data_IF_722947358351
#
_entry.id   IF_722947358351
#
_cell.length_a   1.000
_cell.length_b   1.000
_cell.length_c   1.000
_cell.angle_alpha   90.00
_cell.angle_beta   90.00
_cell.angle_gamma   90.00
#
_symmetry.space_group_name_H-M   'P 1'
#
loop_
_entity.id
_entity.type
_entity.pdbx_description
1 polymer ?
#
# COMPACT_ATOMS: atom_id res chain seq x y z
N UNK A 1 2.11 -13.25 -7.86
CA UNK A 1 3.02 -14.34 -6.97
C UNK A 1 3.27 -13.90 -5.72
N UNK A 2 4.03 -13.22 -6.04
CA UNK A 2 4.92 -12.29 -4.57
C UNK A 2 3.86 -11.95 -3.85
N UNK A 3 2.83 -10.81 -4.18
CA UNK A 3 1.45 -10.11 -3.36
C UNK A 3 1.36 -11.36 -1.93
N UNK A 4 0.71 -12.48 -2.68
CA UNK A 4 -0.10 -13.37 -1.94
C UNK A 4 1.11 -14.46 -1.27
N UNK A 5 1.97 -14.86 -1.76
CA UNK A 5 2.96 -15.63 -0.92
C UNK A 5 3.64 -14.71 -0.01
N UNK A 6 4.07 -14.04 -0.08
CA UNK A 6 4.47 -13.22 1.45
C UNK A 6 3.23 -12.79 2.33
N UNK A 7 2.24 -12.57 2.26
CA UNK A 7 1.29 -12.65 2.74
C UNK A 7 0.68 -13.73 3.50
N UNK A 8 0.45 -15.17 3.10
CA UNK A 8 0.73 -16.07 3.44
C UNK A 8 1.43 -16.70 4.43
N UNK A 9 2.78 -16.10 4.24
CA UNK A 9 4.37 -16.07 5.29
C UNK A 9 3.72 -15.33 6.41
N UNK A 10 2.95 -14.07 6.20
CA UNK A 10 3.12 -13.35 7.54
C UNK A 10 2.02 -13.51 8.20
N UNK A 11 0.75 -14.42 7.70
CA UNK A 11 0.11 -14.64 8.34
C UNK A 11 0.63 -16.09 9.88
N UNK A 12 1.55 -16.51 9.31
CA UNK A 12 1.87 -17.56 10.46
C UNK A 12 3.43 -17.01 11.42
N UNK A 13 3.25 -16.01 11.04
CA UNK A 13 4.76 -15.34 11.74
C UNK A 13 3.95 -14.95 13.37
N UNK A 14 4.93 -14.77 14.35
CA UNK A 14 4.03 -14.49 15.52
C UNK A 14 4.98 -13.41 16.32
N UNK A 15 6.49 -13.02 16.07
CA UNK A 15 7.05 -11.88 15.67
C UNK A 15 6.53 -10.66 14.83
N UNK A 16 6.22 -9.05 15.60
CA UNK A 16 5.77 -7.65 15.05
C UNK A 16 6.28 -7.41 14.57
N UNK A 17 7.70 -7.58 13.90
CA UNK A 17 8.64 -7.12 13.08
C UNK A 17 8.39 -8.06 11.66
N UNK A 18 8.72 -9.09 11.90
CA UNK A 18 8.26 -10.26 11.11
C UNK A 18 6.96 -10.32 10.08
N UNK A 19 6.15 -10.10 10.82
CA UNK A 19 5.17 -9.73 10.30
C UNK A 19 4.76 -8.30 9.72
N UNK A 20 5.32 -7.25 10.06
CA UNK A 20 5.42 -6.29 9.15
C UNK A 20 6.32 -6.06 7.97
N UNK A 21 7.20 -7.40 8.22
CA UNK A 21 8.24 -7.58 7.10
C UNK A 21 8.02 -7.82 6.00
N UNK A 22 7.11 -9.30 5.89
CA UNK A 22 6.08 -9.62 4.77
C UNK A 22 5.45 -8.80 4.49
N UNK A 23 4.43 -8.13 5.47
CA UNK A 23 3.45 -7.71 4.73
C UNK A 23 3.94 -6.73 3.73
N UNK A 24 5.26 -5.74 4.26
CA UNK A 24 6.26 -4.66 3.07
C UNK A 24 5.99 -5.60 1.55
N UNK A 25 6.83 -6.74 1.39
CA UNK A 25 7.50 -8.11 0.60
C UNK A 25 5.93 -7.89 -0.49
N UNK A 26 4.45 -8.41 0.45
CA UNK A 26 3.34 -8.27 -0.05
C UNK A 26 2.78 -6.85 -0.65
N UNK A 27 2.79 -6.14 0.22
CA UNK A 27 2.48 -4.28 -0.74
C UNK A 27 3.50 -4.42 -1.93
N UNK A 28 4.80 -4.52 -1.89
CA UNK A 28 5.80 -4.23 -2.86
C UNK A 28 5.36 -4.94 -4.40
N UNK A 29 4.93 -6.42 -4.34
CA UNK A 29 3.96 -7.51 -5.14
C UNK A 29 2.83 -6.61 -5.56
N UNK A 30 2.31 -5.63 -4.94
CA UNK A 30 1.10 -4.76 -5.72
C UNK A 30 1.66 -3.50 -6.33
N UNK A 31 2.57 -3.05 -6.09
CA UNK A 31 3.48 -2.19 -6.63
C UNK A 31 4.06 -2.28 -8.34
N UNK A 32 4.52 -3.88 -8.23
CA UNK A 32 5.17 -4.64 -9.49
C UNK A 32 3.60 -5.22 -10.30
N UNK A 33 3.00 -5.51 -9.55
CA UNK A 33 1.64 -6.12 -10.00
C UNK A 33 0.90 -4.53 -11.31
N UNK A 34 1.22 -3.79 -10.42
CA UNK A 34 0.53 -2.34 -10.96
C UNK A 34 0.98 -1.70 -12.55
N UNK A 35 3.01 -1.73 -12.23
CA UNK A 35 3.71 -1.75 -13.17
C UNK A 35 3.39 -2.56 -14.21
N UNK A 36 3.50 -3.80 -14.24
CA UNK A 36 3.39 -4.47 -14.71
C UNK A 36 1.96 -4.44 -15.63
N UNK A 37 0.92 -3.95 -15.27
CA UNK A 37 -0.08 -3.61 -16.42
C UNK A 37 -0.16 -2.50 -16.58
N UNK A 38 1.02 -1.45 -16.59
CA UNK A 38 1.25 -0.56 -17.39
C UNK A 38 0.76 1.02 -16.37
N UNK A 39 0.19 0.67 -15.23
CA UNK A 39 -0.43 1.24 -14.64
C UNK A 39 0.69 2.26 -13.51
N UNK A 40 1.66 3.05 -14.18
CA UNK A 40 3.07 3.28 -13.37
C UNK A 40 2.15 4.35 -12.32
N UNK A 41 1.77 5.31 -12.79
CA UNK A 41 1.26 6.41 -11.89
C UNK A 41 0.61 5.33 -10.20
N UNK A 42 -0.69 4.68 -10.49
CA UNK A 42 -1.12 3.89 -9.34
C UNK A 42 -0.06 3.05 -8.40
N UNK A 43 0.60 2.35 -9.16
CA UNK A 43 2.27 1.81 -8.20
C UNK A 43 2.58 2.70 -7.69
N UNK A 44 3.50 4.17 -8.21
CA UNK A 44 3.94 4.92 -7.62
C UNK A 44 2.76 5.94 -6.31
N UNK A 45 1.72 6.22 -6.45
CA UNK A 45 1.04 6.37 -5.32
C UNK A 45 0.76 5.47 -4.77
N UNK A 46 0.32 4.50 -4.35
CA UNK A 46 0.25 3.23 -3.45
C UNK A 46 2.10 3.36 -2.84
N UNK A 47 2.78 3.53 -3.48
CA UNK A 47 4.93 3.42 -3.19
C UNK A 47 4.53 4.56 -1.82
N UNK A 48 3.80 5.95 -1.95
CA UNK A 48 3.79 6.93 -1.87
C UNK A 48 2.80 6.84 -0.29
N UNK A 49 1.61 6.23 -0.43
CA UNK A 49 0.64 5.97 0.39
C UNK A 49 1.19 4.45 1.46
N UNK A 50 1.91 3.93 0.49
CA UNK A 50 2.57 2.65 1.39
C UNK A 50 3.64 3.49 2.07
N UNK A 51 4.30 4.08 2.16
CA UNK A 51 5.89 5.21 2.67
C UNK A 51 4.86 5.39 4.18
N UNK A 52 3.61 6.12 4.37
CA UNK A 52 2.96 6.73 5.40
C UNK A 52 2.83 6.07 6.04
N UNK A 53 1.81 4.72 6.06
CA UNK A 53 1.10 3.72 6.77
C UNK A 53 2.27 2.33 7.26
N UNK A 54 3.13 2.54 6.53
CA UNK A 54 4.40 1.45 6.85
C UNK A 54 5.42 2.04 7.92
N UNK A 55 5.99 3.31 7.70
CA UNK A 55 6.69 4.08 8.82
C UNK A 55 6.38 4.32 9.80
N UNK A 56 4.27 4.03 9.86
CA UNK A 56 4.26 4.45 11.21
C UNK A 56 3.75 2.87 11.62
N UNK A 57 3.58 1.97 11.15
CA UNK A 57 3.36 0.61 11.88
C UNK A 57 4.97 0.05 12.26
N UNK A 58 5.82 0.19 11.90
CA UNK A 58 7.40 0.14 12.42
C UNK A 58 7.37 0.72 13.04
N UNK A 59 7.54 1.69 12.67
CA UNK A 59 7.83 3.23 14.65
C UNK A 59 6.67 2.89 15.63
N UNK A 60 5.73 2.24 15.21
CA UNK A 60 4.87 1.92 16.44
C UNK A 60 5.34 0.23 16.77
N UNK A 61 5.69 -0.57 15.85
CA UNK A 61 6.07 -1.77 16.32
C UNK A 61 7.14 -1.95 17.44
N UNK A 62 7.86 -0.43 17.13
CA UNK A 62 9.57 -0.31 18.10
C UNK A 62 8.54 0.65 19.53
N UNK A 63 7.57 1.19 19.45
CA UNK A 63 7.11 1.99 20.68
C UNK A 63 6.34 0.53 21.18
N UNK A 64 6.02 0.09 20.72
CA UNK A 64 5.29 -1.92 21.48
C UNK A 64 6.71 -2.52 22.12
N UNK A 65 7.72 -2.89 21.43
CA UNK A 65 8.78 -3.46 21.88
C UNK A 65 9.58 -2.52 23.22
N UNK A 66 9.90 -0.82 23.36
CA UNK A 66 10.11 -0.38 24.05
C UNK A 66 9.31 -0.39 24.82
N UNK A 67 8.30 -0.26 25.38
CA UNK A 67 7.25 -0.45 26.42
C UNK A 67 6.76 -2.25 26.73
N UNK A 68 7.59 -2.57 26.26
CA UNK A 68 7.38 -4.11 26.99
C UNK A 68 9.12 -4.80 26.99
N UNK A 69 10.13 -3.86 27.15
CA UNK A 69 11.63 -3.89 27.17
C UNK A 69 12.37 -5.18 26.58
N UNK A 70 11.57 -5.09 25.16
CA UNK A 70 12.65 -5.65 24.30
C UNK A 70 11.51 -7.16 23.75
N UNK A 71 10.57 -7.34 24.50
CA UNK A 71 9.50 -8.33 23.88
C UNK A 71 8.96 -8.63 22.19
N UNK A 72 9.50 -8.99 21.28
CA UNK A 72 8.88 -9.10 20.11
C UNK A 72 7.88 -10.31 19.95
N UNK A 73 7.86 -11.20 20.48
CA UNK A 73 6.66 -12.23 20.46
C UNK A 73 5.31 -12.06 20.78
N UNK A 74 4.41 -12.25 19.68
CA UNK A 74 3.01 -10.92 20.10
C UNK A 74 2.35 -11.91 21.15
N UNK A 75 2.77 -13.38 20.83
CA UNK A 75 2.17 -14.57 22.20
C UNK A 75 2.37 -14.56 23.70
N UNK A 76 3.18 -13.03 23.39
CA UNK A 76 3.54 -12.43 24.75
C UNK A 76 3.27 -11.16 25.01
N UNK A 77 1.92 -10.70 24.55
CA UNK A 77 1.66 -9.58 24.58
C UNK A 77 0.48 -9.17 24.48
N UNK A 78 -0.57 -8.35 24.73
CA UNK A 78 -2.20 -8.17 24.87
C UNK A 78 -2.44 -7.43 25.74
N UNK A 79 -3.38 -6.54 25.93
CA UNK A 79 -4.21 -5.65 26.63
C UNK A 79 -3.47 -5.00 26.63
N UNK A 80 -2.39 -3.83 25.87
CA UNK A 80 -1.58 -2.89 25.56
C UNK A 80 -2.64 -1.63 25.36
N UNK A 81 -4.05 -1.94 24.83
CA UNK A 81 -4.31 -0.67 23.88
C UNK A 81 -4.81 0.42 25.62
N UNK A 82 -4.54 0.23 26.47
CA UNK A 82 -4.85 0.78 27.77
C UNK A 82 -3.67 1.70 28.39
N UNK A 83 -2.19 0.83 28.35
CA UNK A 83 -1.45 1.31 28.40
C UNK A 83 -0.53 1.82 27.61
N UNK A 84 -0.85 1.98 26.15
CA UNK A 84 0.11 2.64 25.33
C UNK A 84 -1.36 2.85 24.20
N UNK A 85 -1.98 4.36 24.52
CA UNK A 85 -3.47 4.60 23.91
C UNK A 85 -2.52 4.97 22.57
N UNK A 86 -1.71 6.09 22.40
CA UNK A 86 -0.79 7.01 21.45
C UNK A 86 -0.93 5.97 20.65
N UNK A 87 -0.16 5.10 20.63
CA UNK A 87 0.71 4.18 19.81
C UNK A 87 -0.28 3.06 19.73
N UNK A 88 -1.60 2.72 20.24
CA UNK A 88 -2.51 1.67 19.65
C UNK A 88 -3.12 2.73 18.90
N UNK A 89 -3.67 3.90 18.95
CA UNK A 89 -4.33 4.32 18.05
C UNK A 89 -3.69 5.10 16.61
N UNK A 90 -2.39 5.21 16.19
CA UNK A 90 -1.90 5.41 15.40
C UNK A 90 -1.00 3.97 14.48
N UNK A 91 -0.84 3.45 15.48
CA UNK A 91 -0.97 1.57 14.79
C UNK A 91 -2.40 1.04 14.05
N UNK A 92 -3.11 1.28 14.63
CA UNK A 92 -4.39 1.11 14.35
C UNK A 92 -5.52 1.67 12.80
N UNK A 93 -5.09 2.86 12.90
CA UNK A 93 -5.47 3.59 11.82
C UNK A 93 -4.75 3.36 10.92
N UNK A 94 -3.27 3.09 10.80
CA UNK A 94 -2.52 2.50 9.88
C UNK A 94 -2.67 1.50 9.41
N UNK A 95 -3.38 0.37 10.41
CA UNK A 95 -3.41 -0.86 9.93
C UNK A 95 -4.75 -1.02 9.25
N UNK A 96 -5.91 -0.27 9.46
CA UNK A 96 -7.01 0.32 8.71
C UNK A 96 -6.87 0.75 7.44
N UNK A 97 -5.86 1.46 7.11
CA UNK A 97 -4.95 2.12 6.01
C UNK A 97 -4.29 0.88 5.30
N UNK A 98 -3.70 0.28 5.46
CA UNK A 98 -2.76 -0.98 4.64
C UNK A 98 -4.15 -2.06 4.56
N UNK A 99 -4.92 -1.98 5.22
CA UNK A 99 -6.06 -3.36 5.25
C UNK A 99 -6.65 -3.06 3.65
N UNK A 100 -6.89 -1.70 3.72
CA UNK A 100 -7.37 -0.84 2.57
C UNK A 100 -8.69 -0.52 2.82
N UNK A 101 -8.87 -0.27 3.97
CA UNK A 101 -10.65 0.28 4.49
C UNK A 101 -10.95 1.97 3.99
N UNK A 102 -12.17 1.82 3.41
CA UNK A 102 -12.62 3.50 3.38
C UNK A 102 -12.69 4.42 4.94
N UNK A 103 -12.01 5.61 5.03
CA UNK A 103 -11.84 6.56 3.84
C UNK A 103 -10.23 6.43 3.82
N UNK A 104 -9.85 5.87 3.98
CA UNK A 104 -8.05 6.03 4.41
C UNK A 104 -7.14 5.84 3.06
N UNK A 105 -5.85 6.44 3.27
CA UNK A 105 -4.98 6.25 2.41
C UNK A 105 -4.69 5.28 1.15
N UNK A 106 -4.74 3.61 1.77
CA UNK A 106 -4.60 2.86 1.28
C UNK A 106 -5.69 1.85 0.67
N UNK A 107 -7.01 2.52 0.81
CA UNK A 107 -8.30 1.63 -0.22
C UNK A 107 -8.23 2.69 -1.28
N UNK A 108 -7.90 3.86 -1.55
CA UNK A 108 -7.60 4.54 -2.70
C UNK A 108 -6.22 4.26 -3.74
N UNK A 109 -5.34 3.97 -3.24
CA UNK A 109 -4.40 3.20 -3.95
C UNK A 109 -4.35 2.09 -4.36
N UNK A 110 -4.58 0.62 -3.36
CA UNK A 110 -5.49 -0.38 -3.62
C UNK A 110 -6.01 -0.51 -4.58
N UNK A 111 -6.90 0.05 -4.53
CA UNK A 111 -8.44 -0.03 -5.43
C UNK A 111 -8.07 0.65 -7.19
N UNK A 112 -7.05 1.14 -7.11
CA UNK A 112 -6.90 1.89 -8.18
C UNK A 112 -5.69 0.62 -9.38
N UNK A 113 -4.65 0.32 -8.18
CA UNK A 113 -4.23 -1.03 -8.86
C UNK A 113 -5.10 -2.01 -9.54
N UNK A 114 -6.05 -2.26 -8.51
CA UNK A 114 -6.88 -3.79 -9.07
C UNK A 114 -7.94 -3.45 -9.96
N UNK A 115 -7.86 -1.88 -10.16
CA UNK A 115 -9.13 -1.41 -11.32
C UNK A 115 -8.32 -1.81 -12.55
N UNK A 116 -7.05 -1.29 -12.57
CA UNK A 116 -6.40 -1.03 -13.67
C UNK A 116 -5.94 -2.80 -14.15
N UNK A 117 -5.64 -3.48 -13.09
CA UNK A 117 -5.75 -5.21 -13.39
C UNK A 117 -6.36 -5.72 -13.85
N UNK A 118 -7.94 -5.16 -13.66
CA UNK A 118 -9.32 -5.81 -14.23
C UNK A 118 -9.59 -5.03 -15.79
N UNK A 119 -9.15 -3.86 -16.45
CA UNK A 119 -9.52 -2.95 -17.09
C UNK A 119 -8.35 -4.10 -18.24
N UNK A 120 -7.13 -4.38 -17.36
CA UNK A 120 -6.07 -4.97 -18.30
C UNK A 120 -6.42 -6.75 -19.05
N UNK A 121 -7.77 -6.54 -18.67
CA UNK A 121 -8.48 -7.67 -18.75
C UNK A 121 -8.13 -9.06 -18.07
N UNK A 122 -6.75 -8.91 -17.06
CA UNK A 122 -6.33 -10.30 -16.84
C UNK A 122 -6.86 -10.38 -15.10
N UNK A 123 -8.33 -11.31 -15.24
CA UNK A 123 -8.67 -11.62 -14.29
C UNK A 123 -8.13 -12.43 -13.13
N UNK A 124 -6.99 -13.41 -13.62
CA UNK A 124 -6.19 -13.53 -12.69
C UNK A 124 -4.73 -12.96 -11.82
N UNK A 125 -4.42 -11.87 -12.32
CA UNK A 125 -3.73 -11.26 -11.85
C UNK A 125 -4.71 -10.53 -10.94
N UNK A 126 -6.11 -9.92 -11.04
CA UNK A 126 -7.22 -9.17 -10.60
C UNK A 126 -7.49 -10.06 -8.51
N UNK A 127 -7.42 -11.47 -9.33
CA UNK A 127 -8.41 -12.37 -8.50
C UNK A 127 -7.06 -12.73 -7.45
N UNK A 128 -5.84 -12.70 -7.69
CA UNK A 128 -4.34 -12.91 -7.00
C UNK A 128 -4.26 -11.17 -5.99
N UNK A 129 -5.01 -10.38 -6.94
CA UNK A 129 -4.85 -8.94 -6.02
C UNK A 129 -5.81 -9.19 -4.96
N UNK A 130 -7.14 -9.04 -5.06
CA UNK A 130 -8.32 -9.66 -4.23
C UNK A 130 -7.67 -10.40 -3.20
N UNK A 131 -7.39 -11.56 -3.52
CA UNK A 131 -6.90 -13.16 -2.46
C UNK A 131 -5.34 -12.23 -1.39
N UNK A 132 -4.49 -11.59 -1.98
CA UNK A 132 -3.79 -10.70 -1.04
C UNK A 132 -4.19 -9.64 -0.36
N UNK A 133 -4.94 -8.92 -0.87
CA UNK A 133 -6.06 -8.06 -0.06
C UNK A 133 -6.61 -8.76 0.99
N UNK A 134 -7.18 -9.49 0.83
CA UNK A 134 -7.97 -9.97 1.71
C UNK A 134 -7.20 -11.11 3.37
N UNK A 135 -6.15 -11.75 2.45
CA UNK A 135 -5.20 -12.04 3.54
C UNK A 135 -4.49 -10.38 4.46
N UNK A 136 -4.05 -9.88 3.34
CA UNK A 136 -3.46 -8.71 4.26
C UNK A 136 -4.23 -7.78 5.52
N UNK A 137 -5.45 -7.62 5.49
CA UNK A 137 -6.61 -7.24 6.21
C UNK A 137 -6.31 -8.39 7.61
N UNK A 138 -6.40 -10.05 7.01
CA UNK A 138 -7.08 -10.73 8.58
C UNK A 138 -5.27 -10.56 8.95
N UNK A 139 -3.71 -10.51 8.63
CA UNK A 139 -2.89 -10.73 9.45
C UNK A 139 -2.81 -9.39 9.88
N UNK A 140 -3.04 -8.27 9.08
CA UNK A 140 -3.03 -7.03 10.23
C UNK A 140 -3.98 -6.80 11.32
N UNK A 141 -5.22 -7.57 11.36
CA UNK A 141 -6.00 -7.53 12.73
C UNK A 141 -5.55 -8.47 13.28
N UNK A 142 -5.00 -9.94 12.77
CA UNK A 142 -4.65 -10.50 13.98
C UNK A 142 -3.64 -10.22 14.77
N UNK A 143 -2.73 -9.16 13.96
CA UNK A 143 -1.34 -8.44 15.30
C UNK A 143 -1.92 -7.39 15.82
N UNK A 144 -3.01 -6.66 15.04
CA UNK A 144 -3.43 -5.74 16.45
C UNK A 144 -4.25 -6.89 17.41
N UNK A 145 -5.12 -7.15 17.46
CA UNK A 145 -5.50 -7.84 18.55
C UNK A 145 -4.82 -8.90 19.38
N UNK A 146 -3.73 -9.45 18.94
CA UNK A 146 -2.79 -10.35 19.44
C UNK A 146 -2.47 -9.73 20.80
N UNK A 147 -1.57 -7.98 20.20
CA UNK A 147 -1.08 -7.26 21.07
C UNK A 147 -1.83 -5.98 22.06
N UNK A 148 -2.89 -5.78 21.40
CA UNK A 148 -3.42 -4.34 22.11
C UNK A 148 -5.00 -4.83 22.78
N UNK A 149 -5.49 -5.97 22.05
CA UNK A 149 -6.43 -6.99 22.93
C UNK A 149 -6.28 -8.01 23.50
N UNK A 150 -7.62 -8.43 24.47
CA UNK A 150 -7.61 -9.38 25.04
C UNK A 150 -7.21 -9.43 26.32
N UNK A 151 -6.44 -10.58 26.86
CA UNK A 151 -5.90 -10.95 28.27
C UNK A 151 -4.55 -10.42 28.26
N UNK A 152 -4.13 -9.78 29.29
CA UNK A 152 -2.42 -9.82 28.99
C UNK A 152 -1.60 -10.70 29.51
N UNK A 153 -0.76 -10.93 28.81
CA UNK A 153 0.18 -12.24 28.88
C UNK A 153 1.42 -11.72 28.95
N UNK A 154 1.68 -10.62 29.26
CA UNK A 154 3.13 -9.69 29.63
C UNK A 154 3.56 -10.57 31.04
N UNK A 155 5.32 -10.67 30.65
CA UNK A 155 5.96 -11.00 32.04
C UNK A 155 5.20 -10.03 33.49
N UNK A 156 4.93 -10.54 34.20
CA UNK A 156 4.46 -9.73 35.58
C UNK A 156 5.35 -8.71 36.25
N UNK A 157 6.21 -9.38 36.21
CA UNK A 157 7.91 -8.14 35.84
C UNK A 157 7.91 -7.26 35.06
N UNK A 158 7.41 -6.77 34.31
CA UNK A 158 7.19 -5.37 33.10
C UNK A 158 6.00 -4.96 33.22
N UNK A 159 6.24 -3.65 33.18
CA UNK A 159 5.00 -2.72 33.30
C UNK A 159 5.20 -1.92 32.00
N UNK A 160 3.80 -2.64 30.69
CA UNK A 160 4.13 -1.79 30.07
C UNK A 160 3.53 -0.24 29.67
N UNK A 161 4.29 0.63 29.24
CA UNK A 161 4.24 2.23 29.39
C UNK A 161 4.37 2.55 27.66
N UNK A 162 3.31 4.01 28.18
CA UNK A 162 3.25 4.23 26.53
C UNK A 162 4.96 5.01 26.28
N UNK A 163 5.38 5.16 25.28
CA UNK A 163 7.06 5.69 24.29
C UNK A 163 6.99 7.39 24.53
N UNK A 164 7.83 7.37 24.51
CA UNK A 164 8.40 9.09 25.20
C UNK A 164 7.80 10.24 24.15
N UNK A 165 7.63 10.99 24.43
CA UNK A 165 7.00 12.01 22.85
C UNK A 165 7.88 12.03 21.22
N UNK A 166 9.31 12.21 21.95
CA UNK A 166 10.11 11.82 20.87
C UNK A 166 9.50 10.50 19.88
N UNK A 167 9.21 9.63 20.30
CA UNK A 167 8.50 8.62 19.73
C UNK A 167 7.40 8.86 19.15
N UNK A 168 6.51 8.69 19.95
CA UNK A 168 5.33 9.21 19.50
C UNK A 168 4.54 10.06 18.70
N UNK A 169 5.33 11.51 18.50
CA UNK A 169 5.18 12.69 17.62
C UNK A 169 4.88 12.18 16.14
N UNK A 170 6.13 11.34 15.86
CA UNK A 170 6.13 10.91 14.26
C UNK A 170 5.33 10.14 14.38
N UNK A 171 4.90 9.19 15.25
CA UNK A 171 3.46 8.04 14.71
C UNK A 171 2.18 8.97 14.94
N UNK A 172 1.46 10.13 15.20
CA UNK A 172 0.93 10.72 15.00
C UNK A 172 1.14 11.28 13.85
N UNK A 173 2.18 12.23 13.42
CA UNK A 173 2.11 12.69 12.17
C UNK A 173 1.95 11.49 11.03
N UNK A 174 2.36 10.72 11.36
CA UNK A 174 2.17 9.58 9.88
C UNK A 174 0.90 8.81 9.57
N UNK A 175 0.32 8.95 11.28
CA UNK A 175 -0.74 8.41 10.95
C UNK A 175 -2.08 9.29 10.30
N UNK A 176 -1.91 10.61 10.66
CA UNK A 176 -1.95 11.81 9.81
C UNK A 176 -2.65 11.59 8.33
N UNK A 177 -0.55 11.62 7.61
CA UNK A 177 -0.63 11.17 6.69
C UNK A 177 -1.30 9.98 6.17
N UNK A 178 -1.32 8.46 6.53
CA UNK A 178 -2.23 7.81 6.23
C UNK A 178 -3.78 7.69 6.00
N UNK A 179 -4.09 8.51 7.26
CA UNK A 179 -5.70 8.66 6.69
C UNK A 179 -5.56 10.09 5.71
N UNK A 180 -5.29 10.80 5.44
CA UNK A 180 -5.59 11.78 4.61
C UNK A 180 -5.01 11.92 3.50
N UNK A 181 -3.59 10.97 3.07
CA UNK A 181 -2.78 10.55 1.75
C UNK A 181 -3.43 10.29 0.90
N UNK A 182 -4.42 9.57 0.94
CA UNK A 182 -5.34 9.34 0.07
C UNK A 182 -5.78 10.67 -0.81
N UNK A 183 -6.24 11.73 -0.50
CA UNK A 183 -6.34 12.93 -0.94
C UNK A 183 -5.72 13.43 -1.87
N UNK A 184 -4.33 12.78 -1.98
CA UNK A 184 -3.70 12.64 -3.52
C UNK A 184 -3.99 12.43 -4.88
N UNK A 185 -4.75 11.09 -4.70
CA UNK A 185 -5.22 10.48 -6.06
C UNK A 185 -6.32 10.49 -6.28
N UNK A 186 -7.60 11.12 -5.06
CA UNK A 186 -8.91 11.34 -5.25
C UNK A 186 -9.17 12.16 -6.31
N UNK A 187 -9.99 12.12 -7.11
CA UNK A 187 -10.29 13.34 -8.13
C UNK A 187 -12.18 13.86 -7.58
N UNK A 188 -12.15 14.45 -6.46
CA UNK A 188 -12.52 15.27 -5.54
C UNK A 188 -12.65 16.28 -6.30
N UNK A 189 -12.15 17.14 -7.20
CA UNK A 189 -12.51 18.26 -7.60
C UNK A 189 -11.85 18.05 -9.13
N UNK A 190 -12.44 18.84 -10.42
CA UNK A 190 -11.64 19.02 -11.72
C UNK A 190 -10.22 19.71 -11.43
N UNK A 191 -9.41 18.93 -11.42
CA UNK A 191 -8.13 19.30 -11.95
C UNK A 191 -7.25 18.91 -10.38
N UNK A 192 -7.92 18.45 -9.46
CA UNK A 192 -7.12 17.30 -8.41
C UNK A 192 -6.06 16.29 -8.26
N UNK A 193 -5.62 15.72 -9.71
CA UNK A 193 -4.96 15.05 -10.03
C UNK A 193 -3.32 15.19 -10.09
N UNK A 194 -3.28 15.62 -8.45
CA UNK A 194 -1.98 16.21 -8.33
C UNK A 194 -0.68 15.16 -8.63
N UNK A 195 -0.92 14.15 -8.00
CA UNK A 195 0.25 13.00 -8.42
C UNK A 195 0.22 12.76 -9.77
N UNK A 196 -1.08 12.56 -10.17
CA UNK A 196 -1.18 12.20 -11.86
C UNK A 196 -0.64 13.07 -12.84
N UNK A 197 -1.10 14.53 -12.73
CA UNK A 197 -0.38 15.71 -13.39
C UNK A 197 1.02 16.17 -13.04
N UNK A 198 1.30 15.69 -12.17
CA UNK A 198 3.04 15.56 -11.15
C UNK A 198 4.13 14.84 -12.05
N UNK A 199 3.34 13.35 -12.35
CA UNK A 199 4.14 12.43 -12.84
C UNK A 199 3.56 12.62 -14.31
N UNK A 200 2.84 13.12 -14.52
CA UNK A 200 2.63 12.58 -16.50
C UNK A 200 3.50 13.07 -17.47
N UNK A 201 4.20 13.91 -17.15
CA UNK A 201 5.49 14.70 -18.24
C UNK A 201 6.99 13.31 -18.10
N UNK A 202 6.58 12.41 -17.14
CA UNK A 202 7.55 11.29 -16.90
C UNK A 202 7.15 10.36 -17.64
N UNK A 203 5.59 10.33 -17.70
CA UNK A 203 4.83 8.30 -18.27
C UNK A 203 4.52 8.86 -19.31
N UNK A 204 3.86 10.07 -19.81
CA UNK A 204 3.52 10.31 -20.95
C UNK A 204 4.75 10.48 -21.78
N UNK A 205 5.84 9.75 -21.74
CA UNK A 205 6.59 9.29 -22.76
C UNK A 205 6.05 9.50 -24.53
N UNK A 206 5.87 10.32 -24.95
CA UNK A 206 5.32 10.85 -26.03
C UNK A 206 5.20 9.10 -26.89
N UNK A 207 5.24 8.33 -26.89
CA UNK A 207 5.48 6.84 -27.58
C UNK A 207 4.91 6.84 -29.16
N UNK A 208 3.74 8.09 -29.37
CA UNK A 208 3.56 8.42 -31.08
C UNK A 208 4.95 8.99 -31.74
N UNK A 209 5.36 10.12 -31.24
CA UNK A 209 6.55 11.32 -31.21
C UNK A 209 7.63 10.25 -31.40
N UNK A 210 8.28 9.48 -30.16
CA UNK A 210 9.27 8.25 -30.14
C UNK A 210 9.24 7.63 -31.43
N UNK A 211 8.20 6.82 -31.63
CA UNK A 211 7.87 5.90 -32.45
C UNK A 211 8.13 6.13 -34.26
N UNK A 212 6.71 7.27 -34.19
CA UNK A 212 7.01 8.25 -35.89
C UNK A 212 8.92 8.78 -35.86
N UNK A 213 9.61 9.12 -34.70
CA UNK A 213 11.14 9.42 -35.17
C UNK A 213 11.99 8.21 -35.50
N UNK A 214 11.41 6.93 -34.53
CA UNK A 214 12.17 5.77 -35.06
C UNK A 214 11.71 5.08 -36.18
N UNK A 215 10.50 5.40 -36.59
CA UNK A 215 10.10 4.97 -38.15
C UNK A 215 10.86 5.71 -39.13
N UNK A 216 11.07 7.06 -38.64
CA UNK A 216 11.57 8.02 -39.95
C UNK A 216 13.28 7.92 -39.69
N UNK A 217 14.04 7.24 -38.84
CA UNK A 217 15.10 6.64 -38.94
C UNK A 217 15.31 5.77 -39.66
N UNK A 218 14.38 4.70 -39.56
CA UNK A 218 14.15 3.30 -40.27
C UNK A 218 13.91 3.55 -41.70
N UNK A 219 12.97 4.46 -42.10
CA UNK A 219 13.00 4.56 -43.46
C UNK A 219 14.29 5.05 -43.99
N UNK A 220 14.83 6.08 -43.10
CA UNK A 220 16.46 6.28 -43.82
C UNK A 220 17.40 5.27 -44.25
N UNK A 221 17.09 4.41 -43.65
CA UNK A 221 18.10 3.16 -43.60
C UNK A 221 17.71 2.40 -44.43
N UNK A 222 16.46 2.35 -45.24
CA UNK A 222 15.47 1.24 -46.28
C UNK A 222 15.25 0.28 -45.73
N UNK A 223 14.81 0.42 -44.41
CA UNK A 223 13.76 -0.80 -43.77
C UNK A 223 12.36 0.00 -43.22
N UNK A 224 11.74 -1.49 -43.62
CA UNK A 224 10.70 -1.27 -43.18
C UNK A 224 10.02 -0.84 -41.92
N UNK A 225 9.52 -0.01 -41.25
CA UNK A 225 9.11 -0.06 -39.74
C UNK A 225 7.94 -1.21 -39.87
N UNK A 226 8.13 -1.74 -38.39
CA UNK A 226 6.71 -2.86 -37.98
C UNK A 226 5.20 -1.41 -37.74
N UNK A 227 4.46 -2.00 -38.11
CA UNK A 227 2.97 -1.40 -37.97
C UNK A 227 2.68 -1.35 -36.27
N UNK A 228 2.91 -0.39 -35.76
CA UNK A 228 2.23 -0.49 -34.11
C UNK A 228 0.87 0.49 -33.96
N UNK A 229 0.75 0.58 -34.78
CA UNK A 229 -0.34 1.40 -35.06
C UNK A 229 -1.66 0.62 -33.88
N UNK A 230 -1.66 -0.54 -33.64
CA UNK A 230 -2.88 -1.07 -32.74
C UNK A 230 -2.24 -0.99 -31.29
N UNK A 231 -1.33 -0.51 -30.72
CA UNK A 231 -0.55 0.22 -29.20
C UNK A 231 -1.02 1.77 -29.19
N UNK A 232 -1.39 2.72 -30.00
CA UNK A 232 -1.61 3.38 -29.97
C UNK A 232 -3.02 4.36 -29.66
N UNK A 233 -4.29 2.99 -29.92
CA UNK A 233 -5.47 3.00 -29.56
C UNK A 233 -6.09 4.21 -28.18
N UNK A 234 -6.65 5.15 -28.29
CA UNK A 234 -6.45 5.88 -27.21
C UNK A 234 -7.39 5.16 -25.81
N UNK A 235 -7.08 5.19 -25.08
CA UNK A 235 -8.20 4.82 -23.98
C UNK A 235 -9.10 5.46 -23.31
N UNK A 236 -10.79 5.10 -24.53
CA UNK A 236 -11.58 6.01 -23.89
C UNK A 236 -12.31 5.49 -22.71
N UNK A 237 -12.73 6.73 -21.84
CA UNK A 237 -13.54 6.60 -20.76
C UNK A 237 -13.06 6.01 -19.47
N UNK A 238 -12.67 6.91 -18.62
CA UNK A 238 -12.82 6.64 -17.61
C UNK A 238 -14.15 6.58 -16.76
N UNK A 239 -14.79 5.97 -16.09
CA UNK A 239 -15.84 6.15 -15.97
C UNK A 239 -15.85 5.73 -14.05
N UNK A 240 -15.65 6.70 -13.37
CA UNK A 240 -15.60 7.21 -11.77
C UNK A 240 -16.54 6.67 -11.21
N UNK A 241 -17.48 5.98 -11.91
CA UNK A 241 -18.83 5.42 -11.11
C UNK A 241 -18.25 4.30 -10.63
N UNK A 242 -17.68 3.22 -11.37
CA UNK A 242 -16.98 2.34 -11.37
C UNK A 242 -16.00 1.81 -10.35
N UNK A 243 -14.99 2.87 -10.24
CA UNK A 243 -14.35 3.14 -9.38
C UNK A 243 -14.81 2.84 -7.91
N UNK A 244 -16.12 3.37 -7.64
CA UNK A 244 -16.35 3.50 -6.08
C UNK A 244 -17.50 2.30 -5.77
N UNK A 245 -17.48 1.24 -7.04
CA UNK A 245 -18.70 0.17 -6.64
C UNK A 245 -18.42 -0.71 -6.77
N UNK A 246 -16.75 -1.09 -6.68
CA UNK A 246 -15.71 -2.13 -6.59
C UNK A 246 -14.74 -2.47 -5.48
#
# INVERSE_FOLDING_TARGET
>A
GTAVFAATIGMTQFDIKRVLAYSTVSQIGYMFLAAGVGAYTAAIFHMVTHAFFKACLFLGSGSVIHGLHGEQDMRKMGALKDHMPITFVTFFISTLAIAGIFPLAGFFSKDEILYHALMDGNVILWGMGITGALLTAFYMFRLVFMTFFGESRVDPNVHPHESPKVMTMPLVILAGLAFFGGALGIPLFHGWHILHNWLEPVFHFDMASALDHSAHLLHEQGKHAPSWSHLLAPEEGHNIWIEIAL
#
